data_IF_905219415369
#
_entry.id   IF_905219415369
#
_cell.length_a   1.000
_cell.length_b   1.000
_cell.length_c   1.000
_cell.angle_alpha   90.00
_cell.angle_beta   90.00
_cell.angle_gamma   90.00
#
_symmetry.space_group_name_H-M   'P 1'
#
loop_
_entity.id
_entity.type
_entity.pdbx_description
1 polymer ?
#
# COMPACT_ATOMS: atom_id res chain seq x y z
N UNK A 1 75.48 6.31 7.29
CA UNK A 1 74.88 6.11 6.51
C UNK A 1 74.24 4.48 6.39
N UNK A 2 72.92 4.34 5.72
CA UNK A 2 71.37 4.74 6.34
C UNK A 2 70.53 4.12 6.69
N UNK A 3 69.84 4.28 7.34
CA UNK A 3 68.15 3.67 7.34
C UNK A 3 67.53 2.33 7.06
N UNK A 4 67.51 1.22 7.38
CA UNK A 4 66.43 0.17 7.50
C UNK A 4 64.94 1.41 7.80
N UNK A 5 64.59 1.22 6.32
CA UNK A 5 62.78 1.97 7.11
C UNK A 5 61.64 0.48 7.12
N UNK A 6 61.63 0.28 8.45
CA UNK A 6 60.47 -0.52 8.41
C UNK A 6 59.33 -0.32 7.65
N UNK A 7 58.47 -0.99 6.93
CA UNK A 7 57.03 -1.27 6.45
C UNK A 7 56.14 -1.31 7.80
N UNK A 8 55.43 -0.31 8.07
CA UNK A 8 54.95 -0.40 9.26
C UNK A 8 53.56 -0.17 8.64
N UNK A 9 52.96 -1.11 8.20
CA UNK A 9 51.25 -1.96 8.33
C UNK A 9 50.50 -1.01 9.63
N UNK A 10 49.99 0.09 9.41
CA UNK A 10 49.00 0.70 10.11
C UNK A 10 47.72 0.11 10.53
N UNK A 11 48.50 0.13 11.98
CA UNK A 11 46.97 -0.39 12.84
C UNK A 11 46.01 0.77 12.97
N UNK A 12 44.92 0.29 12.48
CA UNK A 12 43.47 1.41 12.81
C UNK A 12 43.72 2.16 14.25
N UNK A 13 43.56 2.94 13.70
CA UNK A 13 43.62 3.67 15.15
C UNK A 13 42.17 3.17 16.25
N UNK A 14 42.83 3.70 17.60
CA UNK A 14 42.07 3.29 18.98
C UNK A 14 40.47 3.62 18.60
N UNK A 15 40.64 4.73 18.21
CA UNK A 15 39.12 5.21 18.39
C UNK A 15 38.23 4.61 17.16
N UNK A 16 39.15 4.03 16.09
CA UNK A 16 38.42 3.23 14.90
C UNK A 16 38.14 1.86 15.36
N UNK A 17 39.10 1.09 15.69
CA UNK A 17 38.40 -0.09 16.80
C UNK A 17 37.21 0.66 18.17
N UNK A 18 37.19 1.32 18.67
CA UNK A 18 35.92 1.73 19.21
C UNK A 18 35.00 2.29 18.84
N UNK A 19 34.85 2.30 17.66
CA UNK A 19 33.48 2.81 16.58
C UNK A 19 33.09 1.99 15.98
N UNK A 20 33.79 0.70 16.12
CA UNK A 20 33.00 -0.80 15.77
C UNK A 20 31.99 -1.21 16.85
N UNK A 21 32.32 -0.83 17.92
CA UNK A 21 31.23 -1.26 18.70
C UNK A 21 30.17 -0.02 19.08
N UNK A 22 30.20 0.79 18.91
CA UNK A 22 29.31 1.79 18.48
C UNK A 22 28.33 1.41 17.55
N UNK A 23 26.58 1.08 17.47
CA UNK A 23 25.96 0.67 16.63
C UNK A 23 25.78 1.59 15.70
N UNK A 24 25.57 0.84 14.32
CA UNK A 24 25.77 1.52 13.20
C UNK A 24 24.95 2.97 13.04
N UNK A 25 23.52 2.97 13.64
CA UNK A 25 22.66 4.08 13.95
C UNK A 25 23.43 5.51 14.71
N UNK A 26 24.10 5.00 15.45
CA UNK A 26 24.72 6.12 16.51
C UNK A 26 26.11 6.41 15.28
N UNK A 27 26.91 6.07 14.26
CA UNK A 27 28.11 6.41 13.59
C UNK A 27 27.68 7.95 12.90
N UNK A 28 28.65 8.72 13.36
CA UNK A 28 28.29 9.99 12.57
C UNK A 28 29.10 9.97 11.09
N UNK A 29 27.81 10.22 9.89
CA UNK A 29 27.98 10.03 8.74
C UNK A 29 26.98 8.76 8.24
N UNK A 30 26.20 7.49 8.96
CA UNK A 30 25.39 6.83 8.15
C UNK A 30 24.38 7.46 7.81
N UNK A 31 24.00 7.04 6.34
CA UNK A 31 22.62 7.69 5.40
C UNK A 31 21.47 7.00 6.34
N UNK A 32 20.96 7.45 6.41
CA UNK A 32 19.19 6.89 6.93
C UNK A 32 18.12 6.87 6.32
N UNK A 33 17.32 6.19 5.96
CA UNK A 33 16.18 6.00 4.89
C UNK A 33 15.00 5.41 5.45
N UNK A 34 14.19 5.48 6.03
CA UNK A 34 13.22 4.49 7.18
C UNK A 34 12.67 4.15 6.00
N UNK A 35 11.85 2.91 6.14
CA UNK A 35 10.92 2.19 5.01
C UNK A 35 10.11 1.98 6.07
N UNK A 36 8.70 1.73 5.80
CA UNK A 36 7.39 1.81 5.72
C UNK A 36 6.56 1.09 4.84
N UNK A 37 5.97 -0.24 5.28
CA UNK A 37 5.33 -1.15 4.43
C UNK A 37 4.15 -1.20 4.43
N UNK A 38 3.08 -0.45 3.10
CA UNK A 38 1.85 -0.38 2.97
C UNK A 38 1.63 -1.46 2.37
N UNK A 39 1.01 -2.38 3.11
CA UNK A 39 0.33 -3.72 2.20
C UNK A 39 -0.97 -3.86 2.38
N UNK A 40 -1.84 -4.76 1.71
CA UNK A 40 -3.08 -5.47 1.36
C UNK A 40 -4.12 -4.49 1.37
N UNK A 41 -5.49 -4.68 1.54
CA UNK A 41 -6.26 -4.20 1.15
C UNK A 41 -6.45 -2.93 2.16
N UNK A 42 -7.13 -1.71 1.31
CA UNK A 42 -7.41 -0.75 2.06
C UNK A 42 -8.57 -0.05 2.47
N UNK A 43 -8.98 0.11 3.84
CA UNK A 43 -10.23 0.04 4.61
C UNK A 43 -11.45 -0.90 4.27
N UNK A 44 -10.99 -2.33 4.19
CA UNK A 44 -11.58 -3.38 3.82
C UNK A 44 -11.58 -3.78 5.75
N UNK A 45 -12.91 -3.18 6.05
CA UNK A 45 -12.41 -3.85 7.62
C UNK A 45 -13.28 -4.81 8.23
N UNK A 46 -12.30 -6.11 8.17
CA UNK A 46 -13.07 -7.65 9.08
C UNK A 46 -12.50 -7.36 10.60
N UNK A 47 -13.74 -7.61 11.36
CA UNK A 47 -12.96 -7.52 12.85
C UNK A 47 -11.69 -8.23 12.94
N UNK A 48 -11.18 -9.50 12.14
CA UNK A 48 -10.22 -9.74 12.41
C UNK A 48 -9.13 -9.67 11.90
N UNK A 49 -9.10 -9.36 10.71
CA UNK A 49 -8.12 -8.85 9.86
C UNK A 49 -8.72 -7.30 9.10
N UNK A 50 -8.17 -6.28 9.65
CA UNK A 50 -8.46 -4.98 9.31
C UNK A 50 -7.60 -4.65 8.13
N UNK A 51 -8.27 -3.85 7.13
CA UNK A 51 -7.31 -3.45 5.85
C UNK A 51 -6.89 -2.28 6.41
N UNK A 52 -5.92 -2.12 5.62
CA UNK A 52 -5.06 -0.80 5.97
C UNK A 52 -5.94 0.68 5.99
N UNK A 53 -5.73 1.26 7.23
CA UNK A 53 -6.88 2.63 6.88
C UNK A 53 -5.40 3.58 8.05
N UNK A 54 -5.54 4.63 7.66
CA UNK A 54 -4.79 5.89 8.04
C UNK A 54 -4.79 6.01 9.83
N UNK A 55 -5.97 5.06 10.27
CA UNK A 55 -5.67 5.27 12.19
C UNK A 55 -4.45 3.76 12.33
N UNK A 56 -4.36 3.27 11.59
CA UNK A 56 -3.25 1.90 11.43
C UNK A 56 -1.94 2.31 10.88
N UNK A 57 -2.21 2.87 9.95
CA UNK A 57 -0.65 3.73 9.29
C UNK A 57 0.29 4.95 10.32
N UNK A 58 -1.11 5.51 10.67
CA UNK A 58 -0.19 7.02 11.02
C UNK A 58 0.63 6.75 11.97
N UNK A 59 1.01 6.38 12.99
CA UNK A 59 1.96 6.67 13.61
C UNK A 59 3.18 5.60 13.62
N UNK A 60 2.83 5.07 12.15
CA UNK A 60 4.12 4.18 11.67
C UNK A 60 4.43 5.26 10.89
N UNK A 61 4.06 5.74 9.54
CA UNK A 61 4.48 6.72 9.14
C UNK A 61 5.06 8.67 9.94
N UNK A 62 4.69 8.55 11.02
CA UNK A 62 5.06 9.55 11.90
C UNK A 62 6.40 9.21 12.20
N UNK A 63 6.70 7.99 13.03
CA UNK A 63 7.91 7.51 13.72
C UNK A 63 8.92 7.46 11.83
N UNK A 64 8.24 7.19 11.10
CA UNK A 64 9.09 6.92 10.38
C UNK A 64 10.04 8.73 9.63
N UNK A 65 8.90 9.46 9.42
CA UNK A 65 9.25 10.68 9.10
C UNK A 65 9.92 11.60 10.50
N UNK A 66 9.53 11.00 12.01
CA UNK A 66 10.50 11.43 12.88
C UNK A 66 11.76 11.11 12.92
N UNK A 67 12.75 10.44 12.00
CA UNK A 67 14.24 9.26 12.14
C UNK A 67 15.34 10.56 12.39
N UNK A 68 15.74 10.78 13.16
CA UNK A 68 16.78 11.40 12.95
C UNK A 68 17.84 11.29 11.97
N UNK A 69 18.46 12.60 10.97
CA UNK A 69 19.30 12.49 10.22
C UNK A 69 18.67 11.04 8.77
N UNK A 70 17.55 11.38 8.76
CA UNK A 70 16.83 10.54 7.54
C UNK A 70 16.93 11.67 6.23
N UNK A 71 17.47 10.96 5.43
CA UNK A 71 17.67 11.61 3.99
C UNK A 71 16.35 11.62 2.90
N UNK A 72 15.47 10.52 3.26
CA UNK A 72 14.31 10.37 2.51
C UNK A 72 13.69 9.20 3.19
N UNK A 73 12.39 9.14 3.07
CA UNK A 73 11.16 8.36 3.53
C UNK A 73 10.96 7.13 2.24
N UNK A 74 11.32 5.92 2.62
CA UNK A 74 10.92 5.04 1.50
C UNK A 74 9.59 4.60 1.79
N UNK A 75 8.78 3.88 1.08
CA UNK A 75 7.08 3.47 0.96
C UNK A 75 7.55 2.53 0.46
N UNK A 76 6.94 1.20 0.77
CA UNK A 76 6.84 -0.07 0.26
C UNK A 76 5.26 -0.70 -0.60
N UNK A 77 4.78 -0.41 -1.32
CA UNK A 77 3.74 -0.73 -1.65
C UNK A 77 3.13 -1.97 -2.35
N UNK A 78 2.38 -2.58 -1.66
CA UNK A 78 1.70 -3.80 -2.29
C UNK A 78 0.15 -4.03 -1.79
N UNK A 79 -0.57 -3.15 -3.04
CA UNK A 79 -2.17 -3.38 -2.70
C UNK A 79 -2.81 -3.01 -4.06
N UNK A 80 -3.89 -4.17 -3.95
CA UNK A 80 -4.79 -4.14 -5.03
C UNK A 80 -5.62 -3.02 -4.61
N UNK A 81 -5.61 -2.22 -3.69
CA UNK A 81 -6.26 -1.25 -3.59
C UNK A 81 -7.83 -1.23 -2.63
N UNK A 82 -8.75 -0.44 -2.56
CA UNK A 82 -9.69 -0.77 -2.07
C UNK A 82 -10.53 0.43 -1.44
N UNK A 83 -10.93 1.24 -0.47
CA UNK A 83 -11.19 2.64 -0.15
C UNK A 83 -11.00 3.47 -0.66
N UNK A 84 -11.61 4.70 -1.43
CA UNK A 84 -11.01 5.85 -1.91
C UNK A 84 -10.87 6.75 -0.78
N UNK A 85 -11.46 6.70 0.09
CA UNK A 85 -11.25 7.42 1.20
C UNK A 85 -9.90 7.63 2.47
N UNK A 86 -9.92 5.84 2.54
CA UNK A 86 -8.87 5.53 3.19
C UNK A 86 -7.55 6.24 2.62
N UNK A 87 -7.21 5.70 1.21
CA UNK A 87 -6.76 5.68 0.32
C UNK A 87 -6.06 6.93 -0.05
N UNK A 88 -6.72 8.16 -0.15
CA UNK A 88 -6.62 9.84 -0.49
C UNK A 88 -6.40 10.18 1.13
N UNK A 89 -6.87 9.78 2.23
CA UNK A 89 -6.37 10.16 3.98
C UNK A 89 -4.52 9.94 3.93
N UNK A 90 -4.84 8.38 3.78
CA UNK A 90 -3.34 8.11 3.62
C UNK A 90 -1.89 8.90 2.69
N UNK A 91 -2.57 8.99 1.59
CA UNK A 91 -1.87 10.20 0.47
C UNK A 91 -1.39 11.34 1.24
N UNK A 92 -3.01 11.76 1.98
CA UNK A 92 -2.79 13.13 1.90
C UNK A 92 -1.91 13.51 3.43
N UNK A 93 -1.60 12.46 4.40
CA UNK A 93 -0.85 12.42 5.78
C UNK A 93 0.54 12.21 5.08
N UNK A 94 0.89 11.25 4.60
CA UNK A 94 1.78 11.15 3.80
C UNK A 94 2.95 12.67 3.22
N UNK A 95 1.83 13.41 2.41
CA UNK A 95 2.24 14.24 1.51
C UNK A 95 2.34 15.80 2.52
N UNK A 96 1.58 15.41 3.66
CA UNK A 96 1.68 16.40 4.75
C UNK A 96 2.96 16.35 5.31
N UNK A 97 3.09 15.09 6.36
CA UNK A 97 4.59 14.94 6.60
C UNK A 97 5.52 15.30 6.09
N UNK A 98 6.01 15.10 4.64
CA UNK A 98 7.08 15.27 3.27
C UNK A 98 6.98 16.56 3.62
N UNK A 99 6.41 16.95 3.39
CA UNK A 99 5.74 18.64 3.91
C UNK A 99 6.39 19.72 5.40
N UNK A 100 6.28 19.05 6.28
CA UNK A 100 6.38 18.89 7.84
C UNK A 100 8.07 18.85 7.46
N UNK A 101 8.72 17.50 7.35
CA UNK A 101 10.00 17.42 7.82
C UNK A 101 11.01 17.44 6.59
N UNK A 102 10.22 18.16 5.23
CA UNK A 102 11.06 18.37 4.22
C UNK A 102 11.98 17.10 3.74
N UNK A 103 11.29 16.07 4.08
CA UNK A 103 11.75 14.90 3.44
C UNK A 103 11.48 14.32 2.19
N UNK A 104 11.99 14.21 1.25
CA UNK A 104 12.17 13.19 -0.09
C UNK A 104 11.07 12.04 0.19
N UNK A 105 10.25 11.56 -0.22
CA UNK A 105 9.41 10.16 -0.77
C UNK A 105 9.60 9.61 -1.49
N UNK A 106 10.24 8.33 -1.37
CA UNK A 106 10.56 7.43 -2.62
C UNK A 106 9.35 6.03 -2.53
N UNK A 107 9.15 5.54 -3.30
CA UNK A 107 7.53 4.62 -3.66
C UNK A 107 8.72 3.90 -4.34
N UNK A 108 8.11 2.46 -3.72
CA UNK A 108 9.23 1.22 -4.32
C UNK A 108 7.59 0.17 -4.88
N UNK A 109 7.21 0.33 -5.55
CA UNK A 109 6.14 -0.72 -5.92
C UNK A 109 6.68 -2.61 -5.83
N UNK A 110 6.00 -3.25 -5.20
CA UNK A 110 6.35 -4.39 -4.89
C UNK A 110 5.34 -5.26 -6.23
N UNK A 111 4.39 -5.82 -6.01
CA UNK A 111 3.76 -6.96 -6.99
C UNK A 111 2.40 -6.20 -7.52
N UNK A 112 1.86 -5.16 -6.73
CA UNK A 112 0.50 -4.52 -7.00
C UNK A 112 1.12 -2.93 -6.12
N UNK A 113 0.29 -2.09 -7.14
CA UNK A 113 -0.21 -0.52 -6.67
C UNK A 113 -1.09 -0.50 -7.54
N UNK A 114 -2.27 -0.65 -7.36
CA UNK A 114 -3.36 -0.54 -8.35
C UNK A 114 -4.41 0.20 -7.73
N UNK A 115 -5.59 0.87 -8.31
CA UNK A 115 -6.33 1.87 -7.85
C UNK A 115 -6.17 2.45 -6.87
N UNK A 116 -6.51 2.16 -4.97
CA UNK A 116 -6.67 3.10 -4.06
C UNK A 116 -4.55 2.82 -3.65
N UNK A 117 -4.12 1.75 -4.57
CA UNK A 117 -2.68 1.53 -4.00
C UNK A 117 -2.00 2.07 -4.73
N UNK A 118 -2.12 2.36 -6.23
CA UNK A 118 -1.38 3.33 -6.67
C UNK A 118 -2.09 5.00 -6.42
N UNK A 119 -3.33 5.39 -5.74
CA UNK A 119 -3.68 7.08 -4.99
C UNK A 119 -2.41 6.64 -4.06
N UNK A 120 -2.23 6.30 -3.30
CA UNK A 120 -1.19 5.82 -2.26
C UNK A 120 0.35 5.97 -2.81
N UNK A 121 0.61 5.51 -4.04
CA UNK A 121 1.73 5.51 -4.63
C UNK A 121 2.68 6.93 -5.28
N UNK A 122 1.35 7.56 -5.88
CA UNK A 122 0.95 9.50 -6.13
C UNK A 122 1.90 10.04 -4.69
N UNK A 123 1.71 9.89 -3.63
CA UNK A 123 2.30 10.56 -2.71
C UNK A 123 3.99 10.61 -2.65
N UNK A 124 4.56 9.85 -2.99
CA UNK A 124 6.12 9.72 -3.54
C UNK A 124 6.15 10.84 -4.73
N UNK A 125 7.85 11.54 -4.26
CA UNK A 125 8.33 12.07 -5.42
C UNK A 125 8.53 11.56 -6.64
N UNK A 126 9.04 10.08 -5.97
CA UNK A 126 9.79 9.47 -6.74
C UNK A 126 8.50 7.78 -7.22
N UNK A 127 8.31 7.26 -7.83
CA UNK A 127 8.11 5.62 -7.58
C UNK A 127 8.84 4.95 -8.56
N UNK A 128 8.96 3.74 -8.18
CA UNK A 128 10.42 2.71 -8.55
C UNK A 128 9.01 1.67 -8.61
N UNK A 129 9.30 0.77 -9.67
CA UNK A 129 8.53 -0.52 -9.48
C UNK A 129 9.84 -1.69 -10.35
N UNK A 130 9.30 -3.24 -10.20
CA UNK A 130 9.61 -3.95 -11.23
C UNK A 130 9.38 -4.30 -12.53
N UNK A 131 9.90 -4.44 -13.23
CA UNK A 131 9.12 -4.42 -14.79
C UNK A 131 7.67 -5.13 -15.08
N UNK A 132 7.84 -6.21 -14.02
CA UNK A 132 6.75 -7.34 -13.79
C UNK A 132 5.54 -6.76 -12.94
N UNK A 133 5.67 -5.92 -11.71
CA UNK A 133 5.16 -4.76 -10.80
C UNK A 133 3.41 -4.48 -11.73
N UNK A 134 2.15 -4.68 -11.18
CA UNK A 134 1.02 -3.68 -11.89
C UNK A 134 0.88 -2.58 -11.22
N UNK A 135 0.56 -1.72 -12.16
CA UNK A 135 0.05 -0.04 -11.52
C UNK A 135 -1.04 0.24 -12.58
N UNK A 136 -1.91 1.17 -12.09
CA UNK A 136 -2.79 1.88 -12.83
C UNK A 136 -4.10 1.42 -11.58
N UNK A 137 -4.98 0.91 -12.65
CA UNK A 137 -6.09 0.63 -12.21
C UNK A 137 -6.58 1.40 -12.13
N UNK A 138 -6.43 3.39 -12.38
CA UNK A 138 -7.07 4.27 -12.24
C UNK A 138 -8.37 4.72 -12.23
N UNK A 139 -9.91 4.03 -11.82
CA UNK A 139 -10.98 4.02 -11.74
C UNK A 139 -11.93 3.78 -10.65
N UNK A 140 -13.32 3.96 -10.70
CA UNK A 140 -14.26 3.35 -9.44
C UNK A 140 -14.81 2.38 -10.01
N UNK A 141 -14.82 1.08 -8.98
CA UNK A 141 -15.91 0.29 -9.10
C UNK A 141 -16.91 0.18 -8.04
N UNK A 142 -17.97 -0.23 -8.27
CA UNK A 142 -19.03 -0.81 -7.38
C UNK A 142 -19.54 -1.84 -7.83
N UNK A 143 -20.18 -2.84 -7.22
CA UNK A 143 -20.81 -3.80 -7.33
C UNK A 143 -21.68 -4.69 -6.37
N UNK A 144 -22.74 -5.11 -6.53
CA UNK A 144 -23.59 -6.13 -5.74
C UNK A 144 -23.85 -7.47 -7.07
N UNK A 145 -24.99 -8.68 -5.94
CA UNK A 145 -26.21 -9.63 -6.99
C UNK A 145 -26.89 -9.12 -6.66
N UNK A 146 -27.77 -9.59 -7.96
CA UNK A 146 -29.55 -9.50 -8.17
C UNK A 146 -29.89 -10.75 -7.81
N UNK A 147 -30.75 -10.79 -6.62
CA UNK A 147 -31.14 -12.09 -6.13
C UNK A 147 -32.66 -12.58 -5.81
N UNK A 148 -33.64 -10.99 -6.59
CA UNK A 148 -35.01 -11.28 -7.21
C UNK A 148 -35.45 -12.77 -7.29
N UNK A 149 -35.05 -13.49 -8.84
CA UNK A 149 -35.90 -14.68 -9.06
C UNK A 149 -35.28 -15.59 -8.26
N UNK A 150 -34.07 -16.12 -7.17
CA UNK A 150 -33.76 -16.78 -6.56
C UNK A 150 -34.73 -16.90 -5.53
N UNK A 151 -35.15 -15.67 -5.12
CA UNK A 151 -35.79 -15.89 -3.63
C UNK A 151 -37.30 -16.31 -3.97
N UNK A 152 -37.68 -15.52 -5.12
CA UNK A 152 -39.00 -16.14 -5.84
C UNK A 152 -39.04 -17.65 -5.74
N UNK A 153 -38.01 -18.21 -6.25
CA UNK A 153 -38.12 -19.39 -6.62
C UNK A 153 -38.44 -20.68 -5.31
N UNK A 154 -37.14 -19.80 -4.22
CA UNK A 154 -37.41 -20.92 -3.00
C UNK A 154 -38.71 -20.39 -2.19
N UNK A 155 -39.63 -19.41 -2.59
CA UNK A 155 -40.31 -19.00 -1.54
C UNK A 155 -40.36 -18.24 -0.66
N UNK A 156 -39.15 -17.28 -1.07
CA UNK A 156 -38.90 -16.20 -0.04
C UNK A 156 -39.53 -14.48 -0.30
N UNK A 157 -40.51 -14.02 0.14
CA UNK A 157 -41.09 -12.80 0.30
C UNK A 157 -40.09 -11.75 0.81
N UNK A 158 -39.75 -10.92 -0.06
CA UNK A 158 -38.88 -9.52 0.78
C UNK A 158 -39.88 -8.61 1.34
N UNK A 159 -39.70 -8.72 2.51
CA UNK A 159 -40.81 -6.99 3.03
C UNK A 159 -39.90 -5.93 3.34
N UNK A 160 -40.09 -5.16 2.98
CA UNK A 160 -39.20 -3.63 3.16
C UNK A 160 -40.31 -2.58 3.15
N UNK A 161 -39.83 -1.74 4.47
CA UNK A 161 -40.62 -0.35 4.61
C UNK A 161 -39.29 0.46 4.93
N UNK A 162 -39.92 1.72 4.16
CA UNK A 162 -38.66 2.70 3.90
C UNK A 162 -39.03 4.31 4.50
N UNK A 163 -38.12 5.56 5.13
CA UNK A 163 -38.74 6.24 5.09
C UNK A 163 -37.36 6.98 3.96
N UNK A 164 -37.42 8.01 3.16
CA UNK A 164 -36.87 8.21 2.09
C UNK A 164 -36.88 7.86 0.73
N UNK A 165 -37.08 8.66 -0.33
CA UNK A 165 -37.31 8.24 -1.64
C UNK A 165 -36.57 7.34 -2.40
N UNK A 166 -35.06 7.23 -1.78
CA UNK A 166 -34.23 6.45 -2.10
C UNK A 166 -33.49 5.54 -1.19
N UNK A 167 -34.37 5.10 -0.34
CA UNK A 167 -33.94 4.09 0.88
C UNK A 167 -33.98 3.23 0.66
N UNK A 168 -33.85 2.34 -0.74
CA UNK A 168 -34.00 1.20 -1.23
C UNK A 168 -33.29 1.20 -2.48
N UNK A 169 -32.49 2.39 -2.52
CA UNK A 169 -31.22 1.80 -3.88
C UNK A 169 -30.66 0.84 -4.29
N UNK A 170 -30.20 -0.13 -5.09
CA UNK A 170 -29.70 -1.03 -5.12
C UNK A 170 -29.69 -2.17 -4.18
N UNK A 171 -30.77 -1.88 -3.73
CA UNK A 171 -31.23 -3.48 -3.04
C UNK A 171 -31.46 -4.67 -4.04
N UNK A 172 -30.16 -5.93 -3.91
CA UNK A 172 -30.27 -6.75 -4.17
C UNK A 172 -31.11 -7.97 -5.03
N UNK A 173 -32.56 -7.18 -3.64
CA UNK A 173 -33.73 -8.33 -4.08
C UNK A 173 -34.87 -7.78 -5.02
N UNK A 174 -34.62 -6.56 -5.46
CA UNK A 174 -35.25 -5.99 -6.08
C UNK A 174 -35.09 -6.13 -7.61
N UNK A 175 -35.85 -5.44 -8.85
CA UNK A 175 -35.25 -5.65 -10.46
C UNK A 175 -34.46 -4.33 -10.41
N UNK A 176 -33.44 -4.57 -10.91
CA UNK A 176 -32.86 -3.05 -11.73
C UNK A 176 -33.38 -1.78 -11.92
N UNK A 177 -33.31 -0.55 -11.02
CA UNK A 177 -33.97 0.57 -11.48
C UNK A 177 -33.12 1.78 -12.26
N UNK A 178 -33.29 1.61 -13.68
CA UNK A 178 -32.22 2.24 -14.28
C UNK A 178 -32.17 4.12 -13.80
N UNK A 179 -32.98 4.69 -13.25
CA UNK A 179 -32.85 5.76 -12.28
C UNK A 179 -31.38 5.52 -10.96
N UNK A 180 -31.74 4.42 -10.39
CA UNK A 180 -30.95 4.30 -9.55
C UNK A 180 -29.63 4.01 -10.04
N UNK A 181 -29.20 3.52 -10.87
CA UNK A 181 -28.21 2.75 -11.57
C UNK A 181 -27.75 4.83 -12.70
N UNK A 182 -28.46 5.40 -12.91
CA UNK A 182 -28.10 6.81 -13.32
C UNK A 182 -27.77 7.33 -12.02
N UNK A 183 -27.81 7.74 -10.82
CA UNK A 183 -27.50 7.56 -9.70
C UNK A 183 -26.14 7.29 -9.42
N UNK A 184 -26.10 6.16 -9.38
CA UNK A 184 -24.87 5.13 -9.33
C UNK A 184 -23.62 5.61 -9.98
N UNK A 185 -23.71 6.06 -11.00
CA UNK A 185 -22.94 6.01 -12.14
C UNK A 185 -22.60 7.29 -12.13
N UNK A 186 -23.59 8.57 -11.72
CA UNK A 186 -23.28 9.96 -11.11
C UNK A 186 -22.14 9.93 -10.00
N UNK A 187 -22.46 9.63 -8.84
CA UNK A 187 -21.71 9.01 -8.16
C UNK A 187 -20.53 8.83 -8.46
N UNK A 188 -19.73 7.58 -8.73
CA UNK A 188 -18.63 7.08 -9.46
C UNK A 188 -17.85 7.87 -10.44
N UNK A 189 -18.84 8.74 -11.26
CA UNK A 189 -17.79 9.59 -12.30
C UNK A 189 -17.30 11.02 -11.41
N UNK A 190 -17.85 11.50 -9.97
CA UNK A 190 -17.50 12.22 -9.30
C UNK A 190 -16.12 12.32 -8.55
N UNK A 191 -15.93 10.69 -8.12
CA UNK A 191 -15.17 9.71 -7.32
C UNK A 191 -14.18 9.73 -8.16
N UNK A 192 -14.39 9.33 -9.42
CA UNK A 192 -13.42 9.16 -10.35
C UNK A 192 -12.43 10.58 -10.78
N UNK A 193 -13.22 11.74 -10.86
CA UNK A 193 -12.50 13.04 -11.50
C UNK A 193 -11.58 13.32 -9.95
N UNK A 194 -12.04 13.44 -9.23
CA UNK A 194 -11.11 13.25 -7.84
C UNK A 194 -10.28 12.33 -7.96
N UNK A 195 -10.02 11.35 -8.50
CA UNK A 195 -9.24 9.96 -8.37
C UNK A 195 -7.84 11.22 -10.11
N UNK A 196 -8.41 11.26 -10.70
CA UNK A 196 -7.76 11.84 -12.17
C UNK A 196 -7.45 13.31 -11.86
N UNK A 197 -7.66 14.21 -11.17
CA UNK A 197 -7.22 14.79 -10.60
C UNK A 197 -6.11 14.96 -9.04
N UNK A 198 -5.97 14.24 -8.48
CA UNK A 198 -5.06 13.51 -7.97
C UNK A 198 -3.87 12.94 -8.48
N UNK A 199 -3.84 12.49 -9.37
CA UNK A 199 -2.97 11.58 -10.18
C UNK A 199 -2.22 12.67 -10.88
N UNK A 200 -3.07 13.51 -12.04
CA UNK A 200 -2.39 14.48 -12.56
C UNK A 200 -1.89 15.42 -11.57
N UNK A 201 -2.00 16.31 -10.80
CA UNK A 201 -1.49 16.95 -9.59
C UNK A 201 -0.22 16.15 -9.25
N UNK A 202 -0.15 15.01 -8.91
CA UNK A 202 1.17 14.07 -8.64
C UNK A 202 1.98 14.19 -9.31
N UNK A 203 1.81 13.70 -10.58
CA UNK A 203 2.49 13.20 -11.69
C UNK A 203 3.13 14.44 -12.77
N UNK A 204 2.07 14.90 -12.76
CA UNK A 204 2.44 16.45 -13.76
C UNK A 204 2.55 16.08 -14.88
N UNK A 205 3.67 16.75 -15.55
CA UNK A 205 4.45 16.43 -16.49
C UNK A 205 4.99 15.65 -16.75
N UNK A 206 5.18 14.55 -15.77
CA UNK A 206 5.90 13.11 -16.22
C UNK A 206 4.47 12.24 -16.70
N UNK A 207 3.41 12.54 -16.66
CA UNK A 207 2.47 11.74 -17.22
C UNK A 207 2.71 12.02 -18.89
N UNK A 208 2.44 10.99 -19.62
CA UNK A 208 2.77 10.41 -21.59
C UNK A 208 1.83 10.28 -21.87
N UNK A 209 0.84 9.29 -21.18
CA UNK A 209 -0.26 8.40 -22.27
C UNK A 209 -1.34 9.98 -21.83
N UNK A 210 -2.87 9.34 -22.64
CA UNK A 210 -3.47 10.04 -23.08
C UNK A 210 -4.54 10.02 -21.86
N UNK A 211 -5.61 10.75 -21.35
CA UNK A 211 -6.23 10.62 -20.61
C UNK A 211 -7.67 9.65 -21.03
N UNK A 212 -8.17 9.19 -22.04
CA UNK A 212 -9.11 8.63 -22.57
C UNK A 212 -8.08 6.75 -22.54
N UNK A 213 -6.80 7.12 -22.33
CA UNK A 213 -6.30 5.51 -21.92
C UNK A 213 -5.72 5.13 -20.42
N UNK A 214 -5.24 6.49 -19.83
CA UNK A 214 -4.59 6.48 -18.23
C UNK A 214 -5.95 6.31 -17.55
N UNK A 215 -7.13 7.00 -17.47
CA UNK A 215 -8.04 6.98 -16.33
C UNK A 215 -9.12 6.12 -17.02
N UNK A 216 -8.89 4.94 -17.83
CA UNK A 216 -10.29 3.62 -18.09
C UNK A 216 -10.44 3.02 -17.01
N UNK A 217 -9.54 2.67 -16.03
CA UNK A 217 -9.24 1.71 -15.03
C UNK A 217 -8.61 0.20 -15.29
N UNK A 218 -7.80 0.76 -16.50
CA UNK A 218 -6.61 -0.12 -17.01
C UNK A 218 -5.68 -0.47 -16.49
N UNK A 219 -4.98 -1.73 -15.91
CA UNK A 219 -3.53 -1.72 -15.30
C UNK A 219 -2.64 -1.77 -16.30
N UNK A 220 -0.83 -1.60 -15.75
CA UNK A 220 -0.17 -2.27 -16.95
C UNK A 220 1.11 -2.58 -15.86
N UNK A 221 1.62 -3.37 -16.89
CA UNK A 221 3.24 -4.37 -16.29
C UNK A 221 3.89 -2.47 -16.01
N UNK A 222 5.15 -2.76 -15.01
CA UNK A 222 6.12 -1.50 -14.60
C UNK A 222 6.74 -0.82 -16.08
N UNK A 223 7.44 -1.91 -16.96
CA UNK A 223 7.89 -1.08 -18.32
C UNK A 223 7.06 0.11 -18.45
N UNK A 224 5.50 -0.55 -18.98
CA UNK A 224 4.59 0.40 -19.97
C UNK A 224 4.47 1.52 -18.96
N UNK A 225 4.41 0.83 -17.62
CA UNK A 225 3.81 1.99 -16.42
C UNK A 225 4.87 3.00 -16.33
N UNK A 226 6.46 3.29 -16.57
CA UNK A 226 7.49 4.29 -16.85
C UNK A 226 6.76 4.81 -18.22
N UNK A 227 7.06 3.98 -19.16
CA UNK A 227 6.59 4.33 -20.30
C UNK A 227 5.56 5.24 -20.67
N UNK A 228 4.35 4.96 -20.01
CA UNK A 228 3.18 6.07 -19.38
C UNK A 228 3.29 7.25 -18.82
N UNK A 229 4.53 7.34 -17.71
CA UNK A 229 4.69 7.97 -16.67
C UNK A 229 3.84 7.98 -15.49
N UNK A 230 3.31 6.92 -15.48
CA UNK A 230 2.66 5.86 -14.43
C UNK A 230 4.22 5.60 -12.98
N UNK A 231 4.74 5.33 -13.46
CA UNK A 231 6.31 5.06 -12.92
C UNK A 231 7.53 6.21 -12.90
N UNK A 232 8.35 6.51 -12.22
CA UNK A 232 10.00 6.98 -12.83
C UNK A 232 10.51 6.21 -13.40
N UNK A 233 10.85 5.26 -12.60
CA UNK A 233 11.93 4.07 -13.11
C UNK A 233 11.87 2.84 -12.46
N UNK A 234 12.32 2.11 -13.66
CA UNK A 234 12.62 0.36 -12.92
C UNK A 234 13.48 -0.24 -12.27
N UNK A 235 13.45 -0.59 -11.02
CA UNK A 235 14.37 -0.32 -9.70
C UNK A 235 13.84 -1.28 -8.41
N UNK A 236 14.66 -2.12 -7.82
CA UNK A 236 14.48 -2.25 -6.39
C UNK A 236 14.76 -1.41 -5.45
N UNK A 237 14.53 -1.15 -3.96
CA UNK A 237 14.50 -0.60 -2.71
C UNK A 237 16.09 -0.41 -2.44
N UNK A 238 16.57 -1.95 -2.60
CA UNK A 238 17.99 -2.08 -1.85
C UNK A 238 19.04 -1.35 -3.16
N UNK A 239 19.39 -2.03 -4.32
CA UNK A 239 19.63 -0.96 -5.29
C UNK A 239 19.37 0.19 -5.67
N UNK A 240 18.27 0.94 -5.74
CA UNK A 240 18.30 2.09 -5.70
C UNK A 240 18.54 2.85 -4.71
N UNK A 241 18.55 2.68 -3.49
CA UNK A 241 18.83 3.26 -2.32
C UNK A 241 20.29 3.24 -2.05
N UNK A 242 21.14 2.20 -2.51
CA UNK A 242 22.66 2.38 -2.19
C UNK A 242 23.04 2.92 -3.39
N UNK A 243 22.52 2.63 -4.89
CA UNK A 243 22.87 3.93 -6.03
C UNK A 243 23.20 5.35 -5.99
N UNK A 244 22.12 5.65 -4.84
CA UNK A 244 21.69 6.61 -4.46
C UNK A 244 22.30 7.76 -3.49
N UNK A 245 22.82 7.03 -2.16
CA UNK A 245 22.83 6.90 -0.40
C UNK A 245 24.09 6.21 -0.27
N UNK A 246 25.22 5.56 -1.35
CA UNK A 246 25.46 4.88 -1.29
C UNK A 246 25.64 3.63 -0.04
N UNK A 247 26.57 2.75 -0.12
CA UNK A 247 26.73 1.07 -0.35
C UNK A 247 26.03 0.72 1.44
N UNK A 248 26.77 1.53 1.87
CA UNK A 248 26.14 1.97 3.85
C UNK A 248 25.11 2.62 4.37
N UNK A 249 24.09 2.40 2.83
CA UNK A 249 22.46 3.30 3.48
C UNK A 249 21.60 2.40 4.63
N UNK A 250 21.47 2.88 5.63
CA UNK A 250 20.78 2.03 6.58
C UNK A 250 19.12 2.48 6.45
N UNK A 251 18.87 1.31 5.95
CA UNK A 251 17.07 1.20 5.65
C UNK A 251 16.42 0.80 6.90
N UNK A 252 16.02 1.21 7.73
CA UNK A 252 15.65 0.40 8.84
C UNK A 252 14.01 0.83 9.02
N UNK A 253 13.32 -0.71 9.03
CA UNK A 253 11.84 -0.84 8.29
C UNK A 253 11.36 -0.23 10.31
N UNK A 254 10.67 0.64 9.55
CA UNK A 254 9.17 0.97 10.87
C UNK A 254 8.28 0.22 10.95
N UNK A 255 7.90 -0.98 11.90
CA UNK A 255 6.71 -1.77 12.01
C UNK A 255 6.16 -0.78 12.84
N UNK A 256 4.74 -1.00 12.61
CA UNK A 256 3.35 -0.60 13.70
C UNK A 256 4.12 -0.91 15.55
N UNK A 257 3.76 -0.31 15.88
CA UNK A 257 4.20 -0.13 17.63
C UNK A 257 3.26 -1.54 18.42
N UNK A 258 3.83 -2.52 18.34
CA UNK A 258 3.90 -3.98 18.87
C UNK A 258 3.86 -3.12 20.35
N UNK A 259 3.14 -3.95 21.48
CA UNK A 259 3.45 -4.27 22.58
C UNK A 259 4.38 -4.68 22.93
N UNK A 260 5.32 -4.79 23.64
CA UNK A 260 6.66 -5.85 24.25
C UNK A 260 5.95 -7.04 24.42
N UNK A 261 4.55 -7.47 24.80
CA UNK A 261 4.13 -8.95 24.58
C UNK A 261 4.06 -9.73 23.36
N UNK A 262 3.88 -8.93 22.13
CA UNK A 262 3.40 -9.65 20.69
C UNK A 262 4.94 -9.84 20.22
N UNK A 263 6.07 -9.78 20.87
CA UNK A 263 7.50 -10.21 20.31
C UNK A 263 7.82 -11.66 21.06
N UNK A 264 6.58 -11.41 22.58
CA UNK A 264 6.85 -12.96 23.37
C UNK A 264 6.37 -14.36 22.96
N UNK A 265 5.10 -13.34 22.96
CA UNK A 265 4.05 -14.55 22.41
C UNK A 265 3.75 -14.63 21.02
N UNK A 266 5.53 -15.08 19.98
CA UNK A 266 5.66 -15.39 18.61
C UNK A 266 4.47 -15.44 17.70
N UNK A 267 4.05 -14.98 16.62
CA UNK A 267 3.56 -15.72 15.62
C UNK A 267 3.51 -17.19 15.18
N UNK A 268 2.75 -18.16 15.56
CA UNK A 268 2.35 -18.90 14.84
C UNK A 268 2.53 -18.90 13.28
N UNK A 269 3.47 -19.52 13.11
CA UNK A 269 3.90 -19.63 11.29
C UNK A 269 2.29 -20.72 10.43
N UNK A 270 1.88 -19.85 9.63
CA UNK A 270 1.07 -20.14 8.83
C UNK A 270 1.69 -21.59 8.33
N UNK A 271 1.29 -22.90 8.78
CA UNK A 271 2.67 -24.11 7.99
C UNK A 271 2.17 -25.51 8.72
N UNK A 272 2.34 -25.02 10.30
CA UNK A 272 2.60 -26.72 11.03
C UNK A 272 1.42 -27.04 12.03
N UNK A 273 0.69 -27.81 11.88
CA UNK A 273 -0.30 -28.74 12.70
C UNK A 273 -1.10 -28.41 13.70
N UNK A 274 -2.36 -28.72 12.71
CA UNK A 274 -3.02 -28.83 13.41
C UNK A 274 -4.52 -30.08 12.90
N UNK A 275 -4.23 -30.73 13.35
CA UNK A 275 -5.32 -31.82 12.80
C UNK A 275 -6.84 -30.99 12.94
N UNK A 276 -7.50 -31.37 12.26
CA UNK A 276 -9.13 -30.63 12.47
C UNK A 276 -9.47 -31.39 13.33
N UNK A 277 -9.89 -30.99 14.51
CA UNK A 277 -11.45 -31.14 15.13
C UNK A 277 -12.61 -31.12 14.38
N UNK A 278 -12.85 -31.37 13.81
CA UNK A 278 -14.35 -30.90 12.79
C UNK A 278 -15.45 -30.09 13.65
N UNK A 279 -15.20 -29.77 15.14
CA UNK A 279 -15.67 -28.65 15.36
C UNK A 279 -14.58 -27.04 15.40
N UNK A 280 -13.83 -26.94 14.74
CA UNK A 280 -13.32 -25.58 14.62
C UNK A 280 -13.61 -25.25 13.08
N UNK A 281 -14.51 -26.12 11.96
CA UNK A 281 -15.27 -25.86 11.19
C UNK A 281 -16.47 -25.02 11.38
N UNK A 282 -17.51 -24.67 12.31
CA UNK A 282 -18.34 -24.29 13.41
C UNK A 282 -18.09 -22.90 13.49
N UNK A 283 -16.96 -22.28 14.00
CA UNK A 283 -16.32 -21.16 14.83
C UNK A 283 -16.10 -20.09 13.74
N UNK A 284 -15.75 -20.68 12.21
CA UNK A 284 -14.86 -19.05 11.20
C UNK A 284 -15.48 -18.79 10.03
N UNK A 285 -17.08 -18.37 10.08
CA UNK A 285 -17.78 -17.90 8.98
C UNK A 285 -17.12 -16.66 8.39
N UNK A 286 -16.45 -15.51 9.54
CA UNK A 286 -16.26 -14.67 9.31
C UNK A 286 -14.82 -14.26 8.65
N UNK A 287 -13.78 -15.46 9.24
CA UNK A 287 -12.49 -15.21 8.74
C UNK A 287 -12.12 -16.30 7.54
N UNK A 288 -13.27 -17.25 7.10
CA UNK A 288 -13.01 -17.70 5.75
C UNK A 288 -13.86 -16.63 4.62
N UNK A 289 -14.81 -15.89 5.14
CA UNK A 289 -15.66 -14.90 4.26
C UNK A 289 -14.13 -13.34 3.68
N UNK A 290 -13.81 -13.51 4.94
CA UNK A 290 -12.67 -12.50 4.83
C UNK A 290 -11.94 -12.69 4.00
N UNK A 291 -11.51 -14.14 4.22
CA UNK A 291 -10.05 -14.65 3.21
C UNK A 291 -10.54 -14.63 1.76
N UNK A 292 -11.75 -14.94 1.57
CA UNK A 292 -12.45 -15.47 0.27
C UNK A 292 -12.28 -14.27 -0.74
N UNK A 293 -12.62 -12.97 0.36
CA UNK A 293 -13.27 -11.64 -0.42
C UNK A 293 -11.67 -11.12 -0.56
N UNK A 294 -10.63 -11.01 0.41
CA UNK A 294 -9.41 -10.97 -0.19
C UNK A 294 -8.67 -11.39 -1.62
N UNK A 295 -9.25 -12.93 -1.43
CA UNK A 295 -8.20 -13.66 -2.42
C UNK A 295 -9.18 -13.18 -3.96
N UNK A 296 -10.39 -13.37 -3.91
CA UNK A 296 -11.12 -12.82 -5.04
C UNK A 296 -10.92 -11.41 -5.39
N UNK A 297 -10.35 -10.13 -4.66
CA UNK A 297 -10.07 -9.14 -5.13
C UNK A 297 -8.31 -9.22 -5.70
N UNK A 298 -7.51 -10.11 -5.19
CA UNK A 298 -6.21 -10.18 -5.65
C UNK A 298 -6.05 -11.34 -6.32
N UNK A 299 -6.94 -11.65 -7.27
CA UNK A 299 -7.07 -12.94 -8.57
C UNK A 299 -7.08 -12.12 -9.33
N UNK A 300 -7.94 -10.59 -9.69
CA UNK A 300 -7.91 -9.74 -10.80
C UNK A 300 -6.63 -9.90 -11.15
N UNK A 301 -5.41 -9.89 -10.12
CA UNK A 301 -3.87 -9.41 -10.39
C UNK A 301 -3.02 -10.79 -10.96
N UNK A 302 -3.91 -11.56 -10.98
CA UNK A 302 -3.03 -13.06 -10.39
C UNK A 302 -2.66 -13.70 -9.38
N UNK A 303 -2.89 -13.20 -8.11
CA UNK A 303 -2.17 -13.54 -6.98
C UNK A 303 -3.68 -14.26 -6.13
#
# INVERSE_FOLDING_TARGET
MSEQISDRAGLPGLVERLMQFVPARLRRGAVVVPVVRLSGLIGAVTPLRPGMSLAGVARTLERAFAMKHAKAVALVINSPGGSPVQSRQIYLRIRQLAAEKKLPVLVFVEDVAASGGYMIACAGDEIFCDPSSILGSIGVVGGSFGFQDLIAKIGVERRLYTAGAHKAMLDPFLPENPDDVARLKALQREIHAIFIALVKQSRGARLKGADDTLFTGEYWAGETSVSLGLADAVGDLRSTLRTRYGDKVLTPVVSPPGGMLSSLFGRKSPGAGTAASLEAIAGLPDELISALESRAIWAKFGF
#
